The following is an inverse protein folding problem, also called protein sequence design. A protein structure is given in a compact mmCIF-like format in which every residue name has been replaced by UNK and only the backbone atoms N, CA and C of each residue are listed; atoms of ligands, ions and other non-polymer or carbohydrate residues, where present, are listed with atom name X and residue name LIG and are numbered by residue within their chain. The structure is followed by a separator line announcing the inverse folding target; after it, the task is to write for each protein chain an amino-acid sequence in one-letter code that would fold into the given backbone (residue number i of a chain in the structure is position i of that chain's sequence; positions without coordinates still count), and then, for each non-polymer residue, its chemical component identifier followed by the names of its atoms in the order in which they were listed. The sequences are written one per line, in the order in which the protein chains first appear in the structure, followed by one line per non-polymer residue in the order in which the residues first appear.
data_IF_598144961436
#
_entry.id   IF_598144961436
#
_cell.length_a   1.000
_cell.length_b   1.000
_cell.length_c   1.000
_cell.angle_alpha   90.00
_cell.angle_beta   90.00
_cell.angle_gamma   90.00
#
_symmetry.space_group_name_H-M   'P 1'
#
loop_
_entity.id
_entity.type
_entity.pdbx_description
1 polymer ?
#
# COMPACT_ATOMS: atom_id res chain seq x y z
N UNK A 1 20.71 -47.41 -34.64
CA UNK A 1 19.93 -45.94 -35.27
C UNK A 1 18.97 -45.75 -33.99
N UNK A 2 19.60 -45.55 -32.81
CA UNK A 2 18.97 -45.77 -31.32
C UNK A 2 17.55 -44.47 -31.37
N UNK A 3 16.70 -45.21 -31.53
CA UNK A 3 14.94 -44.55 -30.77
C UNK A 3 15.43 -43.68 -29.89
N UNK A 4 15.53 -42.74 -28.97
CA UNK A 4 15.47 -42.09 -28.18
C UNK A 4 13.88 -41.61 -27.71
N UNK A 5 12.86 -42.24 -27.45
CA UNK A 5 11.85 -42.05 -26.64
C UNK A 5 11.43 -41.37 -25.34
N UNK A 6 11.75 -39.73 -25.55
CA UNK A 6 11.29 -38.83 -24.47
C UNK A 6 9.72 -38.61 -24.23
N UNK A 7 9.28 -39.57 -23.31
CA UNK A 7 7.73 -39.55 -22.61
C UNK A 7 8.07 -37.96 -22.11
N UNK A 8 7.08 -37.00 -22.78
CA UNK A 8 6.62 -36.05 -22.50
C UNK A 8 5.03 -36.14 -20.94
N UNK A 9 6.16 -35.77 -20.00
CA UNK A 9 4.72 -35.71 -18.50
C UNK A 9 3.87 -34.70 -18.34
N UNK A 10 2.91 -34.88 -18.96
CA UNK A 10 1.19 -34.17 -19.06
C UNK A 10 0.43 -33.94 -17.80
N UNK A 11 1.15 -34.41 -16.58
CA UNK A 11 0.37 -34.04 -15.71
C UNK A 11 0.26 -33.03 -15.24
N UNK A 12 -1.35 -32.52 -14.29
CA UNK A 12 -1.14 -31.81 -14.19
C UNK A 12 -0.62 -31.26 -12.59
N UNK A 13 -0.09 -29.72 -12.98
CA UNK A 13 1.12 -29.09 -12.28
C UNK A 13 0.36 -28.39 -10.92
N UNK A 14 0.76 -29.20 -10.08
CA UNK A 14 0.35 -28.95 -8.49
C UNK A 14 0.23 -27.40 -8.03
N UNK A 15 -0.49 -26.86 -7.65
CA UNK A 15 -0.53 -25.44 -7.74
C UNK A 15 1.14 -24.91 -6.52
N UNK A 16 2.14 -24.16 -7.44
CA UNK A 16 3.38 -23.88 -7.02
C UNK A 16 3.67 -23.04 -5.32
N UNK A 17 4.20 -24.13 -4.28
CA UNK A 17 4.38 -23.83 -3.35
C UNK A 17 4.83 -22.34 -2.96
N UNK A 18 4.27 -21.49 -2.58
CA UNK A 18 4.80 -19.77 -2.49
C UNK A 18 6.30 -19.92 -1.60
N UNK A 19 7.48 -20.02 -3.00
CA UNK A 19 8.95 -19.86 -2.67
C UNK A 19 9.31 -18.90 -1.80
N UNK A 20 9.60 -19.02 -0.23
CA UNK A 20 9.96 -18.49 0.91
C UNK A 20 10.50 -16.95 0.42
N UNK A 21 10.68 -16.25 -0.37
CA UNK A 21 11.12 -15.11 -0.96
C UNK A 21 9.57 -14.01 -1.36
N UNK A 22 8.68 -14.72 -1.74
CA UNK A 22 7.48 -14.66 -2.57
C UNK A 22 6.56 -13.93 -1.27
N UNK A 23 5.84 -12.76 -0.90
CA UNK A 23 4.75 -12.92 0.02
C UNK A 23 3.47 -11.95 -1.00
N UNK A 24 2.42 -13.40 -0.88
CA UNK A 24 1.33 -12.73 -1.45
C UNK A 24 0.20 -11.53 -0.63
N UNK A 25 -0.28 -10.47 -1.40
CA UNK A 25 -0.97 -9.38 -1.02
C UNK A 25 -1.89 -9.20 -2.06
N UNK A 26 -2.39 -7.94 -2.05
CA UNK A 26 -3.88 -7.31 -2.77
C UNK A 26 -3.05 -5.45 -3.29
N UNK A 27 -3.01 -5.35 -4.65
CA UNK A 27 -2.55 -4.22 -5.12
C UNK A 27 -4.09 -3.22 -4.62
N UNK A 28 -3.36 -1.94 -3.88
CA UNK A 28 -4.40 -1.43 -3.32
C UNK A 28 -4.22 0.09 -3.83
N UNK A 29 -4.35 0.23 -5.41
CA UNK A 29 -4.33 1.33 -6.29
C UNK A 29 -5.65 1.93 -6.58
N UNK A 30 -6.74 0.82 -6.95
CA UNK A 30 -8.18 0.59 -8.14
C UNK A 30 -9.35 -0.81 -7.01
N UNK A 31 -10.19 0.00 -7.51
CA UNK A 31 -11.47 -1.41 -6.86
C UNK A 31 -11.13 -2.97 -7.19
N UNK A 32 -10.12 -2.96 -8.44
CA UNK A 32 -10.23 -4.36 -8.63
C UNK A 32 -9.64 -5.77 -7.61
N UNK A 33 -8.12 -5.02 -7.00
CA UNK A 33 -7.82 -5.47 -5.83
C UNK A 33 -7.32 -6.81 -6.15
N UNK A 34 -6.66 -6.77 -7.79
CA UNK A 34 -5.77 -7.69 -8.37
C UNK A 34 -4.76 -8.78 -6.88
N UNK A 35 -4.73 -9.85 -6.90
CA UNK A 35 -3.83 -10.79 -6.32
C UNK A 35 -2.59 -10.52 -6.80
N UNK A 36 -1.30 -9.88 -6.10
CA UNK A 36 0.08 -10.36 -6.07
C UNK A 36 0.97 -10.87 -5.46
N UNK A 37 1.94 -10.81 -5.60
CA UNK A 37 3.22 -11.71 -4.97
C UNK A 37 4.34 -10.13 -5.39
N UNK A 38 4.98 -10.48 -3.79
CA UNK A 38 6.12 -9.53 -3.75
C UNK A 38 7.35 -10.11 -3.24
N UNK A 39 8.39 -9.83 -3.72
CA UNK A 39 10.16 -9.56 -2.83
C UNK A 39 10.17 -8.31 -2.92
N UNK A 40 10.80 -8.52 -1.54
CA UNK A 40 10.99 -7.67 -0.15
C UNK A 40 12.56 -7.64 -0.60
N UNK A 41 13.68 -6.14 -0.49
CA UNK A 41 14.97 -6.12 0.31
C UNK A 41 14.45 -4.81 0.59
N UNK A 42 15.13 -5.16 2.08
CA UNK A 42 14.93 -4.41 3.35
C UNK A 42 13.29 -3.65 2.96
N UNK A 43 12.86 -2.52 3.12
CA UNK A 43 11.90 -1.35 2.95
C UNK A 43 11.71 -0.78 1.43
N UNK A 44 12.47 -1.95 0.36
CA UNK A 44 11.58 -1.86 -0.76
C UNK A 44 11.17 -3.05 -1.55
N UNK A 45 10.09 -3.03 -2.46
CA UNK A 45 9.61 -3.53 -3.16
C UNK A 45 10.73 -4.21 -4.56
N UNK A 46 11.38 -5.05 -4.22
CA UNK A 46 12.30 -5.60 -5.26
C UNK A 46 11.74 -6.20 -6.22
N UNK A 47 10.72 -6.84 -6.50
CA UNK A 47 10.16 -7.33 -7.22
C UNK A 47 8.50 -7.55 -7.36
N UNK A 48 7.66 -6.87 -8.07
CA UNK A 48 6.17 -7.41 -7.89
C UNK A 48 5.62 -8.24 -9.17
N UNK A 49 4.60 -9.11 -9.05
CA UNK A 49 3.88 -10.02 -10.45
C UNK A 49 2.56 -9.90 -9.50
N UNK A 50 2.04 -10.50 -10.37
CA UNK A 50 0.46 -11.19 -10.61
C UNK A 50 0.20 -12.67 -9.40
N UNK A 51 -0.55 -12.67 -8.64
CA UNK A 51 -1.02 -13.62 -8.02
C UNK A 51 -1.47 -14.61 -8.68
N UNK A 52 -0.76 -16.05 -9.22
CA UNK A 52 -1.63 -16.75 -10.30
C UNK A 52 -2.97 -17.48 -9.54
N UNK A 53 -2.89 -17.33 -7.98
CA UNK A 53 -3.87 -18.33 -7.54
C UNK A 53 -4.91 -17.26 -6.96
N UNK A 54 -4.78 -16.13 -7.12
CA UNK A 54 -5.60 -15.64 -6.97
C UNK A 54 -6.99 -15.59 -7.60
N UNK A 55 -8.02 -15.59 -7.14
CA UNK A 55 -9.81 -16.10 -7.92
C UNK A 55 -9.94 -15.29 -8.89
N UNK A 56 -10.00 -14.03 -8.78
CA UNK A 56 -10.14 -12.95 -9.44
C UNK A 56 -9.16 -12.48 -10.43
N UNK A 57 -7.99 -11.72 -10.62
CA UNK A 57 -7.16 -11.60 -11.50
C UNK A 57 -6.29 -12.90 -12.08
N UNK A 58 -6.12 -14.13 -11.08
CA UNK A 58 -5.46 -15.18 -11.79
C UNK A 58 -4.21 -15.05 -12.47
N UNK A 59 -3.19 -14.17 -11.84
CA UNK A 59 -2.10 -13.72 -12.55
C UNK A 59 -2.07 -12.11 -13.17
N UNK A 60 -3.23 -11.53 -13.52
CA UNK A 60 -3.16 -10.39 -14.45
C UNK A 60 -3.03 -9.42 -13.42
N UNK A 61 -2.32 -8.60 -13.89
CA UNK A 61 -1.58 -7.15 -13.29
C UNK A 61 -1.53 -6.35 -14.57
N UNK A 62 -2.17 -4.69 -13.91
CA UNK A 62 -1.66 -3.66 -14.80
C UNK A 62 -0.32 -3.01 -14.44
N UNK A 63 -0.06 -2.35 -15.17
CA UNK A 63 1.65 -1.24 -15.09
C UNK A 63 1.50 -0.51 -13.65
N UNK A 64 -0.15 -0.28 -12.78
CA UNK A 64 -0.15 0.52 -11.75
C UNK A 64 0.59 -0.25 -10.58
N UNK A 65 -0.09 -1.44 -10.47
CA UNK A 65 0.75 -2.82 -9.75
C UNK A 65 2.11 -2.98 -9.72
N UNK A 66 3.03 -3.07 -11.15
CA UNK A 66 3.86 -3.45 -11.11
C UNK A 66 5.05 -1.93 -10.50
N UNK A 67 4.47 -0.98 -10.30
CA UNK A 67 5.36 0.53 -10.19
C UNK A 67 4.68 0.70 -8.53
N UNK A 68 4.53 -0.18 -7.46
CA UNK A 68 3.97 -0.05 -6.47
C UNK A 68 5.34 0.76 -5.53
N UNK A 69 6.49 0.52 -5.71
CA UNK A 69 7.54 0.68 -5.40
C UNK A 69 8.05 2.13 -5.59
N UNK A 70 7.71 2.64 -6.41
CA UNK A 70 7.62 3.91 -6.64
C UNK A 70 6.90 4.84 -6.00
N UNK A 71 5.53 4.27 -5.61
CA UNK A 71 4.68 5.16 -4.79
C UNK A 71 4.90 5.08 -3.57
N UNK A 72 5.48 3.57 -2.83
CA UNK A 72 5.45 3.99 -1.38
C UNK A 72 7.20 4.36 -1.37
N UNK A 73 7.79 4.59 -1.86
CA UNK A 73 9.35 5.24 -1.94
C UNK A 73 9.65 6.48 -2.75
N UNK A 74 8.63 6.55 -3.19
CA UNK A 74 9.21 8.24 -3.40
C UNK A 74 9.51 8.95 -2.85
N UNK A 75 10.46 9.60 -3.18
CA UNK A 75 11.49 11.05 -1.94
C UNK A 75 10.74 12.08 -1.06
N UNK A 76 9.62 12.01 -2.21
CA UNK A 76 8.86 13.48 -1.49
C UNK A 76 7.74 12.47 -0.59
N UNK A 77 7.59 11.51 0.25
CA UNK A 77 6.97 11.13 0.82
C UNK A 77 6.83 11.45 2.35
N UNK A 78 6.20 12.09 2.93
CA UNK A 78 5.99 13.03 4.15
C UNK A 78 6.60 11.91 5.17
N UNK A 79 7.95 12.03 6.16
CA UNK A 79 8.05 11.22 6.96
C UNK A 79 7.72 11.62 8.41
N UNK A 80 7.37 12.70 8.31
CA UNK A 80 7.38 13.42 9.98
C UNK A 80 5.74 14.85 9.42
N UNK A 81 5.15 14.94 10.63
CA UNK A 81 3.80 15.76 10.99
C UNK A 81 4.73 17.19 10.47
N UNK A 82 3.78 17.68 9.87
CA UNK A 82 4.08 19.39 8.89
C UNK A 82 3.47 20.44 10.30
N UNK A 83 3.95 21.49 10.67
CA UNK A 83 3.31 22.38 11.30
C UNK A 83 3.19 23.93 10.17
N UNK A 84 1.89 24.52 9.92
CA UNK A 84 2.24 25.57 9.04
C UNK A 84 2.53 27.02 9.91
N UNK A 85 3.34 27.24 9.75
CA UNK A 85 3.87 29.15 9.99
C UNK A 85 2.78 30.05 9.47
N UNK A 86 2.97 31.16 10.24
CA UNK A 86 2.62 32.49 9.94
C UNK A 86 1.97 33.07 8.89
N UNK A 87 3.68 32.99 8.28
CA UNK A 87 4.16 32.95 6.75
C UNK A 87 3.26 32.11 5.48
N UNK A 88 2.98 31.25 6.09
CA UNK A 88 2.17 30.34 5.29
C UNK A 88 3.62 29.20 4.63
N UNK A 89 4.66 28.83 5.09
CA UNK A 89 5.94 28.04 4.97
C UNK A 89 5.33 26.82 6.10
N UNK A 90 5.96 25.94 5.98
CA UNK A 90 5.74 24.66 6.61
C UNK A 90 7.26 24.55 7.63
N UNK A 91 6.98 23.61 9.00
CA UNK A 91 8.04 23.29 9.85
C UNK A 91 7.81 21.98 10.01
N UNK A 92 8.65 20.86 10.36
CA UNK A 92 8.50 19.64 11.11
C UNK A 92 8.71 19.66 12.42
N UNK A 93 7.63 18.48 13.05
CA UNK A 93 7.43 18.81 14.62
C UNK A 93 6.83 17.23 14.75
N UNK A 94 7.56 17.07 15.95
CA UNK A 94 7.20 15.60 16.59
C UNK A 94 5.61 15.89 16.55
N UNK A 95 5.40 13.85 16.82
CA UNK A 95 3.98 13.72 17.37
C UNK A 95 3.43 14.24 17.93
N UNK A 96 3.76 14.52 19.45
CA UNK A 96 2.98 14.82 20.53
C UNK A 96 3.06 16.22 20.22
N UNK A 97 3.64 17.05 20.00
CA UNK A 97 3.75 18.84 19.42
C UNK A 97 2.16 18.78 18.23
N UNK A 98 2.24 17.91 17.35
CA UNK A 98 1.23 18.15 16.70
C UNK A 98 -0.35 17.56 16.83
N UNK A 99 -0.50 16.63 17.53
CA UNK A 99 -1.34 15.61 18.10
C UNK A 99 -2.04 17.02 19.58
N UNK A 100 -1.08 17.20 20.02
CA UNK A 100 -1.31 18.50 21.30
C UNK A 100 -2.06 20.31 20.48
N UNK A 101 -1.16 20.07 19.09
CA UNK A 101 -1.95 21.44 18.41
C UNK A 101 -3.31 21.33 18.00
N UNK A 102 -3.17 20.13 17.35
CA UNK A 102 -4.63 19.94 16.51
C UNK A 102 -5.68 19.71 17.45
N UNK A 103 -5.66 19.02 18.20
CA UNK A 103 -6.31 19.05 19.74
C UNK A 103 -6.69 20.30 20.31
N UNK A 104 -5.72 21.27 20.62
CA UNK A 104 -5.98 22.41 20.99
C UNK A 104 -6.91 23.17 20.34
N UNK A 105 -6.32 23.07 18.81
CA UNK A 105 -7.56 23.77 18.31
C UNK A 105 -8.88 23.30 17.97
N UNK A 106 -8.83 22.21 17.64
CA UNK A 106 -10.37 21.55 17.57
C UNK A 106 -11.00 21.89 19.20
N UNK A 107 -10.75 21.96 20.14
CA UNK A 107 -11.25 22.37 21.40
C UNK A 107 -11.62 23.86 21.52
N UNK A 108 -11.02 24.86 20.92
CA UNK A 108 -11.12 25.76 20.47
C UNK A 108 -12.24 26.03 19.71
N UNK A 109 -12.50 25.47 18.45
CA UNK A 109 -13.94 25.57 17.80
C UNK A 109 -15.26 24.71 18.36
N UNK A 110 -14.67 23.71 19.23
CA UNK A 110 -16.13 23.55 20.19
C UNK A 110 -16.10 24.33 21.32
N UNK A 111 -15.28 24.92 21.57
CA UNK A 111 -15.97 26.13 22.71
C UNK A 111 -16.24 26.77 22.31
N UNK A 112 -15.95 27.79 21.18
CA UNK A 112 -16.52 29.17 20.62
C UNK A 112 -17.21 29.01 19.87
N UNK A 113 -17.56 27.71 18.98
CA UNK A 113 -18.84 27.28 18.41
C UNK A 113 -19.51 25.84 17.80
N UNK A 114 -19.30 25.07 18.51
CA UNK A 114 -20.22 24.04 19.24
C UNK A 114 -19.34 22.48 18.48
N UNK A 115 -19.40 21.51 19.11
CA UNK A 115 -19.20 20.43 18.78
C UNK A 115 -19.34 19.91 17.19
N UNK A 116 -20.80 20.67 17.05
CA UNK A 116 -21.37 20.11 15.82
C UNK A 116 -20.66 20.93 14.80
N UNK A 117 -20.31 21.37 14.92
CA UNK A 117 -19.30 22.71 13.75
C UNK A 117 -18.12 21.85 13.68
N UNK A 118 -17.73 20.57 13.97
CA UNK A 118 -16.35 20.19 13.61
C UNK A 118 -16.66 19.02 12.38
N UNK A 119 -16.18 19.32 11.61
CA UNK A 119 -16.59 18.29 10.30
C UNK A 119 -15.34 17.34 10.06
N UNK A 120 -15.43 15.92 9.90
CA UNK A 120 -14.46 15.03 9.17
C UNK A 120 -14.45 14.36 7.86
N UNK A 121 -13.62 15.32 7.08
CA UNK A 121 -13.73 14.62 5.44
C UNK A 121 -12.22 13.68 5.49
N UNK A 122 -12.89 12.36 5.20
CA UNK A 122 -12.01 11.74 5.39
C UNK A 122 -11.98 11.28 3.33
N UNK A 123 -11.00 10.46 2.77
CA UNK A 123 -10.67 9.86 1.93
C UNK A 123 -10.39 8.59 1.84
N UNK A 124 -11.45 7.64 1.03
CA UNK A 124 -10.77 5.77 1.24
C UNK A 124 -9.93 6.16 0.11
N UNK A 125 -8.53 6.14 0.00
CA UNK A 125 -7.71 5.31 -0.88
C UNK A 125 -8.00 3.25 -0.64
N UNK A 126 -8.00 3.30 -1.80
CA UNK A 126 -8.32 1.75 -1.85
C UNK A 126 -6.43 1.33 -1.06
N UNK A 127 -5.87 1.71 -0.66
CA UNK A 127 -4.72 1.24 0.42
C UNK A 127 -5.50 1.61 1.59
N UNK A 128 -6.10 2.06 2.36
CA UNK A 128 -6.92 2.53 3.63
C UNK A 128 -7.00 1.04 4.12
N UNK A 129 -6.49 -0.18 3.81
CA UNK A 129 -6.92 -1.26 4.39
C UNK A 129 -5.28 -1.60 5.27
N UNK A 130 -5.14 -1.15 6.21
CA UNK A 130 -4.27 -1.39 7.57
C UNK A 130 -4.90 -0.31 8.45
N UNK A 131 -6.37 -1.01 8.46
CA UNK A 131 -6.54 -0.71 10.08
C UNK A 131 -6.20 -1.89 11.13
N UNK A 132 -5.78 -2.15 11.67
CA UNK A 132 -5.28 -2.94 12.38
C UNK A 132 -3.76 -3.02 12.88
#
# INVERSE_FOLDING_TARGET
MSENSSSVDTGPSSPAEPSPDWHQSACILCSINCGIEIRLSDRRFARIRGDKSHPGSVGYTCEKALRLDHYQNYEGRLTSPLRRRPEGTYEEVDWDTAIAGVAAGLAKVRDEHGGDKIFYYGGGGQGNHLGG
#
